data_IF_235307929001
#
_entry.id   IF_235307929001
#
_cell.length_a   1.000
_cell.length_b   1.000
_cell.length_c   1.000
_cell.angle_alpha   90.00
_cell.angle_beta   90.00
_cell.angle_gamma   90.00
#
_symmetry.space_group_name_H-M   'P 1'
#
loop_
_entity.id
_entity.type
_entity.pdbx_description
1 polymer ?
#
# COMPACT_ATOMS: atom_id res chain seq x y z
N UNK A 1 -16.66 -10.73 -9.10
CA UNK A 1 -15.46 -10.76 -10.36
C UNK A 1 -15.75 -12.00 -11.10
N UNK A 2 -16.15 -13.07 -11.12
CA UNK A 2 -16.63 -14.22 -12.05
C UNK A 2 -17.64 -14.01 -12.40
N UNK A 3 -18.45 -13.66 -11.36
CA UNK A 3 -20.05 -13.55 -11.69
C UNK A 3 -20.30 -11.94 -13.04
N UNK A 4 -18.94 -11.40 -13.31
CA UNK A 4 -19.22 -9.90 -14.22
C UNK A 4 -18.32 -10.67 -15.13
N UNK A 5 -18.04 -12.19 -15.24
CA UNK A 5 -16.96 -12.52 -16.38
C UNK A 5 -15.80 -12.38 -16.45
N UNK A 6 -15.42 -11.13 -15.77
CA UNK A 6 -14.13 -11.09 -15.77
C UNK A 6 -12.80 -11.98 -14.48
N UNK A 7 -11.94 -12.30 -15.18
CA UNK A 7 -10.86 -13.27 -15.26
C UNK A 7 -9.59 -12.47 -14.50
N UNK A 8 -9.55 -11.45 -14.68
CA UNK A 8 -8.04 -10.73 -14.13
C UNK A 8 -8.87 -9.42 -13.53
N UNK A 9 -7.75 -8.83 -12.44
CA UNK A 9 -7.80 -8.05 -11.45
C UNK A 9 -6.21 -7.52 -11.15
N UNK A 10 -5.79 -6.33 -11.33
CA UNK A 10 -4.35 -6.04 -11.70
C UNK A 10 -4.53 -4.11 -10.65
N UNK A 11 -3.48 -4.31 -10.03
CA UNK A 11 -3.42 -2.95 -9.55
C UNK A 11 -2.48 -1.52 -10.46
N UNK A 12 -3.30 -0.34 -10.73
CA UNK A 12 -2.57 0.56 -11.40
C UNK A 12 -1.10 0.53 -11.30
N UNK A 13 -0.20 1.01 -11.66
CA UNK A 13 1.44 1.22 -11.35
C UNK A 13 1.24 2.82 -10.09
N UNK A 14 0.27 3.79 -11.03
CA UNK A 14 -0.18 5.46 -10.07
C UNK A 14 -0.94 4.65 -8.59
N UNK A 15 -1.78 3.58 -8.66
CA UNK A 15 -2.24 3.60 -7.34
C UNK A 15 -1.13 2.85 -6.18
N UNK A 16 -0.48 2.05 -6.57
CA UNK A 16 1.13 0.64 -6.17
C UNK A 16 1.92 2.53 -5.91
N UNK A 17 1.87 3.34 -6.46
CA UNK A 17 2.85 4.27 -5.98
C UNK A 17 2.41 5.27 -5.07
N UNK A 18 1.13 5.60 -4.98
CA UNK A 18 0.18 6.39 -4.21
C UNK A 18 -0.08 5.48 -2.77
N UNK A 19 0.22 4.23 -3.28
CA UNK A 19 0.17 3.49 -1.93
C UNK A 19 1.50 3.76 -1.22
N UNK A 20 2.30 3.81 -1.81
CA UNK A 20 3.64 3.62 -1.10
C UNK A 20 3.80 4.96 -0.74
N UNK A 21 3.81 5.82 -1.09
CA UNK A 21 3.60 7.09 -0.85
C UNK A 21 3.08 7.38 0.53
N UNK A 22 1.74 7.41 0.55
CA UNK A 22 1.29 6.79 1.76
C UNK A 22 1.83 6.34 3.22
N UNK A 23 1.81 4.88 2.77
CA UNK A 23 2.53 4.60 3.89
C UNK A 23 4.21 5.30 4.47
N UNK A 24 4.72 5.91 3.21
CA UNK A 24 5.72 6.29 3.14
C UNK A 24 5.43 8.06 4.31
N UNK A 25 4.65 8.45 4.45
CA UNK A 25 3.76 9.67 5.16
C UNK A 25 3.35 9.05 6.67
N UNK A 26 2.83 8.11 6.56
CA UNK A 26 2.36 7.63 7.93
C UNK A 26 3.33 6.95 8.85
N UNK A 27 4.69 6.59 8.12
CA UNK A 27 5.67 6.03 8.74
C UNK A 27 6.22 7.39 9.61
N UNK A 28 6.47 8.28 8.42
CA UNK A 28 7.32 9.35 9.30
C UNK A 28 6.40 10.35 10.52
N UNK A 29 5.16 9.55 10.53
CA UNK A 29 4.42 10.54 11.78
C UNK A 29 4.89 9.97 12.98
N UNK A 30 5.64 8.91 12.99
CA UNK A 30 6.00 7.52 14.15
C UNK A 30 7.80 7.71 14.09
N UNK A 31 8.09 7.20 15.50
CA UNK A 31 9.73 7.22 15.70
C UNK A 31 10.27 6.13 14.68
N UNK A 32 9.06 4.92 14.20
CA UNK A 32 10.04 4.55 13.11
C UNK A 32 10.94 4.76 11.97
N UNK A 33 10.22 6.27 11.67
CA UNK A 33 11.35 7.12 10.60
C UNK A 33 12.67 7.57 11.23
N UNK A 34 12.59 7.70 12.28
CA UNK A 34 14.19 7.91 13.33
C UNK A 34 15.20 7.04 13.14
N UNK A 35 14.48 5.49 13.28
CA UNK A 35 15.57 4.06 13.38
C UNK A 35 14.81 3.14 12.49
N UNK A 36 15.88 2.71 11.63
CA UNK A 36 16.04 2.29 10.10
C UNK A 36 16.36 1.08 10.45
N UNK A 37 16.54 0.40 11.91
CA UNK A 37 17.62 -0.96 12.51
C UNK A 37 16.29 -1.85 12.76
N UNK A 38 15.06 -1.65 11.83
CA UNK A 38 14.01 -3.19 12.46
C UNK A 38 14.10 -3.53 11.40
N UNK A 39 13.55 -4.96 11.80
CA UNK A 39 12.77 -6.22 10.07
C UNK A 39 11.91 -5.48 8.94
N UNK A 40 11.00 -4.13 9.53
CA UNK A 40 10.30 -3.76 8.53
C UNK A 40 11.22 -2.84 7.80
N UNK A 41 12.10 -2.60 7.91
CA UNK A 41 13.05 -1.36 6.77
C UNK A 41 14.02 -2.83 5.75
N UNK A 42 13.68 -2.70 4.52
CA UNK A 42 14.23 -3.62 3.40
C UNK A 42 14.92 -2.52 2.91
N UNK A 43 15.70 -2.76 2.33
CA UNK A 43 16.71 -2.10 1.43
C UNK A 43 16.20 -2.22 0.06
N UNK A 44 16.35 -0.94 -1.11
CA UNK A 44 16.12 -0.70 -2.30
C UNK A 44 16.69 -1.32 -3.25
N UNK A 45 16.15 -2.20 -3.91
CA UNK A 45 17.53 -3.36 -4.62
C UNK A 45 17.86 -1.47 -6.27
N UNK A 46 18.86 -1.90 -6.47
CA UNK A 46 19.49 -1.04 -7.45
C UNK A 46 19.57 0.80 -6.83
N UNK A 47 18.88 0.66 -5.23
CA UNK A 47 19.25 2.81 -4.98
C UNK A 47 19.74 2.36 -3.48
N UNK A 48 20.24 3.92 -3.18
CA UNK A 48 20.60 4.03 -1.85
C UNK A 48 19.28 4.47 -1.31
N UNK A 49 18.40 3.35 -0.69
CA UNK A 49 17.53 3.87 -0.04
C UNK A 49 16.67 2.53 0.92
N UNK A 50 15.87 2.74 1.71
CA UNK A 50 14.91 1.76 2.06
C UNK A 50 13.26 1.87 2.27
N UNK A 51 12.78 1.09 1.69
CA UNK A 51 11.49 0.95 1.72
C UNK A 51 11.05 0.52 3.08
N UNK A 52 9.93 0.80 3.91
CA UNK A 52 8.62 0.28 5.09
C UNK A 52 7.62 -0.18 4.66
N UNK A 53 8.28 -1.90 5.24
CA UNK A 53 7.28 -2.99 4.20
C UNK A 53 5.90 -3.24 4.98
N UNK A 54 5.38 -2.50 6.20
CA UNK A 54 4.41 -2.72 7.19
C UNK A 54 3.49 -1.14 7.22
N UNK A 55 2.01 -1.71 7.26
CA UNK A 55 1.65 -0.62 7.18
C UNK A 55 0.85 0.02 8.88
N UNK A 56 1.60 1.03 9.31
CA UNK A 56 1.79 1.61 10.70
C UNK A 56 0.80 2.03 11.05
N UNK A 57 -0.36 2.47 10.56
CA UNK A 57 -2.03 2.82 10.86
C UNK A 57 -2.61 1.96 11.52
N UNK A 58 -2.34 0.52 11.51
CA UNK A 58 -3.14 -0.43 12.49
C UNK A 58 -4.44 -1.12 11.38
N UNK A 59 -5.09 -1.74 11.98
CA UNK A 59 -6.07 -2.65 11.17
C UNK A 59 -7.36 -2.19 10.91
N UNK A 60 -7.71 -0.76 11.89
CA UNK A 60 -9.30 -0.54 11.70
C UNK A 60 -9.25 0.85 10.54
N UNK A 61 -7.66 1.34 10.45
CA UNK A 61 -7.62 2.25 9.46
C UNK A 61 -7.44 1.81 7.97
N UNK A 62 -6.79 0.45 8.27
CA UNK A 62 -6.95 -0.47 7.19
C UNK A 62 -8.09 -1.17 6.26
N UNK A 63 -8.59 -1.46 7.41
CA UNK A 63 -9.50 -1.65 7.40
C UNK A 63 -10.91 -1.40 6.41
N UNK A 64 -10.67 0.06 7.29
CA UNK A 64 -11.45 1.22 6.33
C UNK A 64 -10.89 1.74 4.96
N UNK A 65 -9.88 1.68 4.45
CA UNK A 65 -9.69 1.53 3.58
C UNK A 65 -10.14 0.21 2.02
N UNK A 66 -9.69 -0.31 2.90
CA UNK A 66 -10.23 -1.82 2.19
C UNK A 66 -11.79 -1.50 1.82
N UNK A 67 -12.90 -0.91 2.39
CA UNK A 67 -13.65 -0.67 2.45
C UNK A 67 -14.29 0.25 1.29
N UNK A 68 -13.58 1.22 1.45
CA UNK A 68 -13.70 2.25 0.85
C UNK A 68 -13.63 1.83 -1.00
N UNK A 69 -11.93 0.86 -1.13
CA UNK A 69 -11.85 1.22 -2.52
C UNK A 69 -13.04 -0.21 -2.96
N UNK A 70 -13.38 -1.43 -2.37
CA UNK A 70 -14.33 -2.03 -2.58
C UNK A 70 -15.78 -1.45 -3.07
N UNK A 71 -16.15 -0.24 -1.97
CA UNK A 71 -17.13 0.51 -2.40
C UNK A 71 -16.92 1.35 -3.76
N UNK A 72 -15.92 1.95 -3.51
CA UNK A 72 -15.08 2.77 -5.27
C UNK A 72 -14.97 1.69 -5.97
N UNK A 73 -15.66 0.66 -6.45
CA UNK A 73 -15.68 -0.40 -7.42
C UNK A 73 -14.39 -1.41 -7.94
N UNK A 74 -13.73 -1.22 -6.50
CA UNK A 74 -12.30 -1.58 -7.19
C UNK A 74 -11.25 -0.73 -7.72
N UNK A 75 -11.52 0.89 -6.94
CA UNK A 75 -10.27 2.03 -7.25
C UNK A 75 -9.32 1.61 -7.44
N UNK A 76 -8.63 2.22 -8.80
CA UNK A 76 -6.82 1.64 -8.40
C UNK A 76 -6.65 0.54 -9.36
N UNK A 77 -7.29 -0.48 -9.55
CA UNK A 77 -7.11 -1.44 -9.90
C UNK A 77 -7.98 -1.82 -11.49
N UNK A 78 -7.12 -2.05 -12.31
CA UNK A 78 -7.73 -2.67 -13.62
C UNK A 78 -8.46 -4.28 -13.81
N UNK A 79 -9.79 -3.94 -14.31
CA UNK A 79 -10.20 -5.04 -14.42
C UNK A 79 -11.17 -5.74 -15.76
N UNK A 80 -10.23 -7.15 -15.78
CA UNK A 80 -10.53 -7.80 -17.25
C UNK A 80 -10.41 -8.91 -17.48
#
# INVERSE_FOLDING_TARGET
>A
MRENGLSRIEPTQAACDEWSAHVAEVVSMTLYAENKSGWFWNPVEGATGHTFGIYPAGVVEYGRRLREIEANGYQGFVLS
#
